data_IF_888431358157
#
_entry.id   IF_888431358157
#
_cell.length_a   1.000
_cell.length_b   1.000
_cell.length_c   1.000
_cell.angle_alpha   90.00
_cell.angle_beta   90.00
_cell.angle_gamma   90.00
#
_symmetry.space_group_name_H-M   'P 1'
#
loop_
_entity.id
_entity.type
_entity.pdbx_description
1 polymer ?
#
# COMPACT_ATOMS: atom_id res chain seq x y z
N UNK A 1 -14.72 0.19 -6.24
CA UNK A 1 -14.02 1.50 -6.66
C UNK A 1 -13.06 1.23 -7.45
N UNK A 2 -12.27 1.68 -8.43
CA UNK A 2 -11.43 2.02 -9.70
C UNK A 2 -10.20 1.67 -8.96
N UNK A 3 -9.52 0.62 -9.50
CA UNK A 3 -7.64 0.62 -8.91
C UNK A 3 -7.04 2.03 -9.02
N UNK A 4 -5.98 2.16 -8.52
CA UNK A 4 -5.31 3.32 -8.97
C UNK A 4 -4.69 2.58 -10.32
N UNK A 5 -5.02 3.77 -10.63
CA UNK A 5 -4.35 3.61 -12.64
C UNK A 5 -2.59 3.88 -12.05
N UNK A 6 -1.99 3.45 -12.57
CA UNK A 6 -0.54 3.94 -13.12
C UNK A 6 0.02 5.28 -12.81
N UNK A 7 -0.87 5.80 -13.49
CA UNK A 7 -0.82 7.37 -13.94
C UNK A 7 -0.89 8.02 -12.79
N UNK A 8 -1.78 7.51 -11.83
CA UNK A 8 -2.13 8.71 -10.72
C UNK A 8 -0.66 8.32 -9.82
N UNK A 9 -0.61 6.70 -9.99
CA UNK A 9 0.97 6.53 -8.84
C UNK A 9 2.09 7.27 -9.55
N UNK A 10 2.27 7.82 -10.91
CA UNK A 10 3.12 8.72 -11.56
C UNK A 10 3.31 10.43 -11.21
N UNK A 11 1.99 10.62 -11.04
CA UNK A 11 1.84 11.70 -10.75
C UNK A 11 1.90 11.69 -8.86
N UNK A 12 1.54 11.17 -8.14
CA UNK A 12 1.74 11.25 -6.71
C UNK A 12 3.27 11.29 -6.54
N UNK A 13 3.67 10.31 -7.28
CA UNK A 13 5.42 9.81 -6.86
C UNK A 13 5.79 11.42 -7.27
N UNK A 14 5.62 12.18 -8.28
CA UNK A 14 5.81 13.75 -8.78
C UNK A 14 5.75 14.33 -7.78
N UNK A 15 4.21 14.98 -6.94
CA UNK A 15 4.42 15.72 -6.13
C UNK A 15 4.76 15.28 -4.35
N UNK A 16 5.26 14.41 -4.08
CA UNK A 16 6.06 13.48 -2.81
C UNK A 16 7.64 13.99 -3.43
N UNK A 17 8.15 13.53 -4.40
CA UNK A 17 9.33 14.23 -4.74
C UNK A 17 9.62 15.15 -4.59
N UNK A 18 9.05 15.83 -5.45
CA UNK A 18 9.12 17.87 -5.60
C UNK A 18 8.75 18.54 -4.17
N UNK A 19 8.01 17.75 -3.64
CA UNK A 19 7.48 18.52 -1.97
C UNK A 19 8.77 17.93 -0.94
N UNK A 20 9.58 16.77 -0.79
CA UNK A 20 10.69 15.95 -0.45
C UNK A 20 11.60 17.14 -1.17
N UNK A 21 11.74 17.37 -2.36
CA UNK A 21 13.18 18.23 -2.51
C UNK A 21 13.42 19.58 -2.15
N UNK A 22 11.95 20.16 -2.09
CA UNK A 22 11.35 21.42 -1.89
C UNK A 22 11.90 21.77 -0.66
N UNK A 23 11.43 20.64 0.58
CA UNK A 23 11.11 20.59 2.04
C UNK A 23 13.05 20.43 2.21
N UNK A 24 13.50 19.43 1.87
CA UNK A 24 14.93 19.40 2.05
C UNK A 24 16.09 20.94 1.51
N UNK A 25 15.88 21.08 0.09
CA UNK A 25 16.32 22.33 -0.18
C UNK A 25 16.45 23.86 0.86
N UNK A 26 15.08 23.58 1.58
CA UNK A 26 14.79 24.99 1.86
C UNK A 26 15.31 25.43 3.40
N UNK A 27 15.27 23.81 4.24
CA UNK A 27 15.15 23.78 5.44
C UNK A 27 16.37 23.06 6.29
N UNK A 28 17.25 22.47 4.63
CA UNK A 28 18.83 22.10 5.28
C UNK A 28 19.70 23.05 5.94
N UNK A 29 19.57 24.57 5.02
CA UNK A 29 20.27 25.24 5.87
C UNK A 29 20.05 26.20 7.51
N UNK A 30 18.96 25.83 7.71
CA UNK A 30 18.36 26.17 8.92
C UNK A 30 18.67 25.30 9.87
N UNK A 31 18.31 23.65 9.93
CA UNK A 31 18.36 22.73 11.16
C UNK A 31 19.27 21.51 10.56
N UNK A 32 19.88 21.47 9.04
CA UNK A 32 21.19 20.62 8.85
C UNK A 32 20.46 19.11 7.94
N UNK A 33 21.64 19.20 7.04
CA UNK A 33 21.01 17.48 6.63
C UNK A 33 20.91 16.42 7.18
N UNK A 34 21.37 16.10 8.14
CA UNK A 34 20.65 14.83 9.13
C UNK A 34 19.51 14.72 9.69
N UNK A 35 19.46 15.91 10.37
CA UNK A 35 17.92 16.18 11.22
C UNK A 35 16.77 16.36 9.96
N UNK A 36 17.14 16.79 8.93
CA UNK A 36 15.76 17.08 7.88
C UNK A 36 15.61 15.67 6.76
N UNK A 37 16.71 15.25 7.42
CA UNK A 37 16.34 13.90 6.46
C UNK A 37 16.00 13.15 7.42
N UNK A 38 15.76 12.54 8.50
CA UNK A 38 15.19 11.75 9.41
C UNK A 38 13.51 12.85 9.61
N UNK A 39 13.36 13.93 9.47
CA UNK A 39 12.16 14.41 9.33
C UNK A 39 11.51 13.72 8.04
N UNK A 40 11.89 14.06 6.94
CA UNK A 40 11.63 14.18 5.04
C UNK A 40 11.10 11.91 4.86
N UNK A 41 12.48 11.54 5.49
CA UNK A 41 11.37 9.78 5.47
C UNK A 41 10.21 9.16 5.88
N UNK A 42 10.27 10.14 7.13
CA UNK A 42 8.50 9.35 7.97
C UNK A 42 7.52 10.35 7.24
N UNK A 43 7.86 11.24 7.05
CA UNK A 43 7.03 12.02 6.75
C UNK A 43 6.44 12.22 4.69
N UNK A 44 7.04 11.49 4.35
CA UNK A 44 6.88 11.07 2.92
C UNK A 44 6.51 9.62 3.07
N UNK A 45 6.96 8.46 3.45
CA UNK A 45 6.35 7.32 3.74
C UNK A 45 4.64 7.42 4.57
N UNK A 46 4.22 8.40 5.26
CA UNK A 46 3.13 8.84 6.05
C UNK A 46 2.27 9.20 5.08
N UNK A 47 2.58 10.02 4.13
CA UNK A 47 1.70 10.78 2.70
C UNK A 47 1.27 9.58 1.64
N UNK A 48 2.47 8.70 1.54
CA UNK A 48 2.23 7.42 0.79
C UNK A 48 1.30 6.63 1.17
N UNK A 49 1.30 5.68 2.37
CA UNK A 49 0.87 5.11 3.37
C UNK A 49 -0.71 5.63 3.31
N UNK A 50 -1.16 7.26 3.36
CA UNK A 50 -2.16 7.78 3.61
C UNK A 50 -2.94 7.73 2.37
N UNK A 51 -2.19 8.05 1.13
CA UNK A 51 -2.64 7.79 -0.30
C UNK A 51 -3.48 6.35 -0.57
N UNK A 52 -2.24 5.22 -0.24
CA UNK A 52 -2.75 3.85 -0.11
C UNK A 52 -3.75 3.37 0.55
N UNK A 53 -4.23 3.91 2.01
CA UNK A 53 -5.18 3.67 2.50
C UNK A 53 -6.48 4.47 2.03
N UNK A 54 -6.42 5.49 1.28
CA UNK A 54 -7.51 6.35 1.01
C UNK A 54 -8.17 5.85 -0.58
N UNK A 55 -7.27 4.96 -1.32
CA UNK A 55 -7.43 3.98 -2.60
C UNK A 55 -8.17 2.50 -2.14
N UNK A 56 -8.37 2.07 -0.42
CA UNK A 56 -8.85 1.07 -0.06
C UNK A 56 -10.20 1.03 0.41
N UNK A 57 -11.04 0.04 -0.13
CA UNK A 57 -12.20 -0.12 0.44
C UNK A 57 -12.53 -0.44 1.99
N UNK A 58 -11.28 -1.37 3.13
CA UNK A 58 -11.67 -1.53 3.64
C UNK A 58 -11.42 -0.33 4.98
N UNK A 59 -12.58 0.19 5.88
CA UNK A 59 -12.44 1.11 6.52
C UNK A 59 -12.11 1.19 7.81
N UNK A 60 -12.21 -0.10 8.27
CA UNK A 60 -12.18 -0.33 9.83
C UNK A 60 -10.67 -0.70 10.30
N UNK A 61 -9.50 -0.69 8.85
CA UNK A 61 -7.80 -0.42 9.42
C UNK A 61 -7.29 0.59 9.28
N UNK A 62 -7.74 1.67 8.85
CA UNK A 62 -6.91 2.48 8.45
C UNK A 62 -6.37 3.31 9.96
N UNK A 63 -7.51 3.69 11.31
CA UNK A 63 -6.86 4.36 12.16
C UNK A 63 -5.90 3.65 12.91
N UNK A 64 -5.58 2.53 13.38
CA UNK A 64 -4.90 1.47 13.65
C UNK A 64 -3.56 1.40 12.81
N UNK A 65 -3.85 1.08 11.33
CA UNK A 65 -2.45 1.77 10.39
C UNK A 65 -1.71 2.84 10.95
N UNK A 66 -2.48 3.67 10.87
CA UNK A 66 -2.08 5.16 11.34
C UNK A 66 -1.10 5.30 12.30
N UNK A 67 -1.72 4.79 13.46
CA UNK A 67 -1.42 5.14 14.56
C UNK A 67 -0.44 4.13 14.66
N UNK A 68 -0.54 2.85 14.46
CA UNK A 68 0.90 2.33 14.27
C UNK A 68 2.28 3.01 13.64
N UNK A 69 2.14 3.07 12.56
CA UNK A 69 3.08 4.11 11.55
C UNK A 69 3.61 5.00 12.14
N UNK A 70 2.65 6.10 13.30
CA UNK A 70 2.87 7.10 13.68
C UNK A 70 3.79 6.34 15.38
N UNK A 71 3.06 5.80 16.05
CA UNK A 71 4.04 5.16 16.80
C UNK A 71 5.31 4.56 16.46
N UNK A 72 5.32 3.93 15.22
CA UNK A 72 6.89 3.50 14.75
C UNK A 72 7.80 4.39 14.30
N UNK A 73 7.69 5.10 13.53
CA UNK A 73 8.03 6.37 13.33
C UNK A 73 8.66 7.58 14.70
N UNK A 74 8.20 7.21 15.85
CA UNK A 74 8.32 8.07 16.73
C UNK A 74 9.37 7.26 17.81
N UNK A 75 8.98 5.81 17.55
CA UNK A 75 10.24 5.13 18.19
C UNK A 75 11.17 5.00 18.03
N UNK A 76 10.99 4.83 16.44
CA UNK A 76 12.66 4.97 15.61
C UNK A 76 13.28 6.08 15.38
N UNK A 77 12.31 7.19 15.61
CA UNK A 77 12.70 8.46 16.06
C UNK A 77 13.71 8.48 17.26
N UNK A 78 13.39 8.19 18.29
CA UNK A 78 13.89 7.99 19.69
C UNK A 78 14.90 7.48 19.50
N UNK A 79 14.96 5.81 19.14
CA UNK A 79 16.10 5.41 19.31
C UNK A 79 17.63 5.21 18.72
N UNK A 80 16.93 6.83 17.38
CA UNK A 80 18.40 7.34 16.22
C UNK A 80 19.12 6.35 16.12
N UNK A 81 18.48 5.16 15.20
CA UNK A 81 19.40 4.63 14.34
C UNK A 81 20.06 4.64 13.59
N UNK A 82 21.50 4.22 13.25
CA UNK A 82 21.92 4.87 12.04
C UNK A 82 21.10 4.91 10.65
N UNK A 83 21.25 6.19 9.57
CA UNK A 83 20.40 6.50 8.53
C UNK A 83 19.67 5.00 7.39
N UNK A 84 20.71 4.30 7.30
CA UNK A 84 20.69 3.04 6.36
C UNK A 84 19.52 1.67 7.40
N UNK A 85 19.80 1.89 8.73
CA UNK A 85 18.52 1.28 9.26
C UNK A 85 17.39 2.17 9.47
N UNK A 86 17.15 3.21 9.22
CA UNK A 86 16.16 4.33 9.63
C UNK A 86 15.60 3.87 8.29
N UNK A 87 16.17 3.98 7.34
CA UNK A 87 15.28 3.79 5.96
C UNK A 87 14.58 2.31 5.66
N UNK A 88 15.82 1.50 6.26
CA UNK A 88 15.03 -0.19 5.67
C UNK A 88 13.64 -0.37 6.81
N UNK A 89 13.84 0.01 8.09
CA UNK A 89 12.46 0.29 8.94
C UNK A 89 10.90 0.90 8.44
N UNK A 90 11.03 1.86 7.50
CA UNK A 90 10.30 3.05 7.32
C UNK A 90 9.88 2.03 5.62
N UNK A 91 11.17 1.35 4.76
CA UNK A 91 10.55 1.01 3.81
C UNK A 91 10.18 -0.22 3.98
N UNK A 92 10.21 -0.91 5.11
CA UNK A 92 9.85 -2.15 5.56
C UNK A 92 8.45 -2.16 5.93
N UNK A 93 7.82 -0.81 6.64
CA UNK A 93 6.98 -0.75 7.50
C UNK A 93 5.81 -0.37 6.20
N UNK A 94 6.32 0.15 5.08
CA UNK A 94 5.34 0.40 4.12
C UNK A 94 5.19 -1.14 3.05
N UNK A 95 5.71 -1.70 3.04
CA UNK A 95 6.11 -3.10 2.20
C UNK A 95 5.17 -3.82 2.89
N UNK A 96 4.70 -4.13 4.52
CA UNK A 96 4.34 -4.49 5.48
C UNK A 96 2.38 -4.28 5.50
N UNK A 97 2.63 -2.61 4.89
CA UNK A 97 1.43 -2.46 4.99
C UNK A 97 0.90 -2.49 3.53
N UNK A 98 1.26 -2.65 2.90
CA UNK A 98 0.91 -2.89 1.27
C UNK A 98 1.02 -4.40 1.34
N UNK A 99 1.39 -4.86 1.63
CA UNK A 99 1.82 -6.89 2.18
C UNK A 99 -0.16 -6.90 2.84
N UNK A 100 -0.59 -6.53 3.98
CA UNK A 100 -1.74 -6.37 5.11
C UNK A 100 -2.37 -6.13 4.09
N UNK A 101 -2.86 -5.31 3.31
CA UNK A 101 -3.87 -4.14 2.36
C UNK A 101 -4.21 -4.88 1.18
N UNK A 102 -3.22 -5.19 0.32
CA UNK A 102 -3.53 -5.73 -1.24
C UNK A 102 -2.83 -6.94 -1.32
N UNK A 103 -2.56 -7.96 -0.94
CA UNK A 103 -2.00 -9.53 -1.22
C UNK A 103 -2.51 -10.16 -0.15
N UNK A 104 -3.42 -11.44 -0.66
CA UNK A 104 -3.84 -12.15 0.05
C UNK A 104 -2.91 -13.73 0.01
N UNK A 105 -1.84 -13.57 -0.67
CA UNK A 105 -0.61 -14.84 -0.26
C UNK A 105 0.58 -14.59 -0.45
N UNK A 106 1.77 -15.20 0.04
CA UNK A 106 2.70 -14.84 -0.01
C UNK A 106 3.89 -14.59 -1.12
N UNK A 107 3.12 -15.39 -2.46
CA UNK A 107 3.66 -15.08 -3.57
C UNK A 107 3.95 -13.25 -3.60
N UNK A 108 2.64 -12.60 -4.04
CA UNK A 108 2.53 -11.24 -3.88
C UNK A 108 3.18 -10.49 -3.46
N UNK A 109 3.33 -11.14 -1.81
CA UNK A 109 4.13 -10.59 -0.77
C UNK A 109 5.40 -10.13 -1.31
N UNK A 110 5.73 -11.01 -1.67
CA UNK A 110 7.56 -11.63 -2.11
C UNK A 110 7.97 -10.60 -3.65
N UNK A 111 7.27 -10.73 -4.16
CA UNK A 111 7.41 -9.87 -5.32
C UNK A 111 7.39 -8.24 -5.29
N UNK A 112 6.37 -7.91 -4.12
CA UNK A 112 6.50 -6.37 -3.87
C UNK A 112 8.10 -6.25 -2.89
N UNK A 113 8.37 -6.93 -2.18
CA UNK A 113 9.49 -6.85 -1.55
C UNK A 113 10.61 -7.18 -2.67
N UNK A 114 10.36 -7.66 -3.74
CA UNK A 114 11.41 -7.65 -5.00
C UNK A 114 11.63 -6.46 -5.59
N UNK A 115 9.85 -5.57 -5.71
CA UNK A 115 9.74 -4.04 -5.89
C UNK A 115 10.37 -3.14 -4.97
N UNK A 116 10.23 -3.49 -3.46
CA UNK A 116 10.47 -2.56 -2.99
C UNK A 116 12.59 -2.65 -2.64
N UNK A 117 12.97 -3.97 -2.73
CA UNK A 117 14.57 -3.83 -3.04
C UNK A 117 14.96 -3.26 -4.21
N UNK A 118 14.50 -3.05 -5.15
CA UNK A 118 14.34 -2.57 -6.58
C UNK A 118 14.64 -0.94 -6.45
N UNK A 119 13.26 -0.15 -5.73
CA UNK A 119 13.29 1.36 -5.52
C UNK A 119 14.12 1.56 -4.98
N UNK A 120 14.81 0.63 -3.78
CA UNK A 120 15.91 1.13 -3.04
C UNK A 120 16.80 1.54 -4.00
N UNK A 121 17.47 0.40 -4.60
CA UNK A 121 18.46 0.43 -5.65
C UNK A 121 18.64 1.23 -6.58
N UNK A 122 17.11 2.03 -7.35
CA UNK A 122 16.77 2.89 -8.56
C UNK A 122 17.01 4.27 -7.31
N UNK A 123 17.03 4.65 -6.33
CA UNK A 123 17.30 5.96 -5.48
C UNK A 123 18.54 5.59 -5.09
N UNK A 124 19.41 5.06 -5.09
CA UNK A 124 20.96 4.77 -4.24
C UNK A 124 22.00 5.13 -5.68
N UNK A 125 21.07 4.88 -6.88
CA UNK A 125 21.99 4.32 -8.15
C UNK A 125 21.56 6.01 -9.19
N UNK A 126 20.37 6.76 -8.63
CA UNK A 126 20.29 8.27 -8.94
C UNK A 126 20.67 9.03 -8.15
N UNK A 127 20.88 8.75 -7.02
CA UNK A 127 21.69 9.74 -5.71
C UNK A 127 22.97 9.83 -5.64
N UNK A 128 24.09 8.65 -6.17
CA UNK A 128 24.77 8.38 -6.29
C UNK A 128 25.76 9.19 -7.78
N UNK A 129 24.73 9.21 -8.82
CA UNK A 129 25.60 9.54 -10.32
C UNK A 129 24.57 11.23 -10.11
N UNK A 130 23.75 11.31 -9.57
CA UNK A 130 23.12 12.64 -10.29
C UNK A 130 23.32 13.60 -9.03
N UNK A 131 23.37 13.10 -7.95
CA UNK A 131 23.70 14.07 -6.92
C UNK A 131 22.34 14.99 -6.46
N UNK A 132 21.20 14.79 -6.74
CA UNK A 132 19.57 15.53 -7.21
C UNK A 132 18.80 14.44 -6.36
N UNK A 133 18.03 15.05 -4.89
CA UNK A 133 17.52 14.85 -4.17
C UNK A 133 15.72 14.66 -4.92
N UNK A 134 15.54 15.27 -5.79
CA UNK A 134 14.42 15.26 -6.95
C UNK A 134 14.28 13.90 -7.45
N UNK A 135 15.24 13.84 -8.45
CA UNK A 135 15.42 12.50 -9.03
C UNK A 135 15.49 11.28 -8.33
N UNK A 136 16.27 11.12 -7.27
CA UNK A 136 16.19 9.96 -6.11
C UNK A 136 15.03 9.79 -5.74
N UNK A 137 14.22 10.64 -5.17
CA UNK A 137 13.00 10.54 -4.61
C UNK A 137 12.13 10.00 -5.94
N UNK A 138 12.08 10.85 -6.95
CA UNK A 138 10.90 10.30 -8.17
C UNK A 138 11.71 8.96 -8.99
N UNK A 139 12.61 8.81 -8.63
CA UNK A 139 13.22 6.87 -8.94
C UNK A 139 12.76 6.08 -8.55
N UNK A 140 12.79 6.34 -6.71
CA UNK A 140 12.48 5.22 -5.92
C UNK A 140 10.72 5.23 -5.63
N UNK A 141 9.90 6.42 -6.06
CA UNK A 141 8.22 6.17 -5.71
C UNK A 141 7.69 6.10 -7.43
N UNK A 142 8.45 5.91 -8.57
CA UNK A 142 8.00 5.73 -9.90
C UNK A 142 8.03 3.95 -9.53
N UNK A 143 9.15 3.46 -8.95
CA UNK A 143 9.39 1.94 -9.27
C UNK A 143 8.60 1.61 -8.01
N UNK A 144 8.36 2.50 -6.94
CA UNK A 144 7.44 1.77 -6.09
C UNK A 144 5.68 2.18 -6.67
N UNK A 145 5.72 3.08 -7.73
CA UNK A 145 3.83 2.81 -8.44
C UNK A 145 3.88 1.76 -9.74
N UNK A 146 4.84 0.84 -9.83
CA UNK A 146 4.80 -0.32 -10.38
C UNK A 146 3.95 -1.24 -9.89
N UNK A 147 3.80 -1.00 -8.02
CA UNK A 147 2.89 -2.20 -7.66
C UNK A 147 1.37 -2.53 -8.38
N UNK A 148 1.22 -0.97 -8.76
CA UNK A 148 -0.26 -1.76 -9.84
C UNK A 148 -0.03 -2.92 -10.64
N UNK A 149 1.24 -3.23 -10.75
CA UNK A 149 1.04 -4.06 -12.25
C UNK A 149 1.26 -5.72 -11.56
N UNK A 150 1.39 -5.52 -10.28
CA UNK A 150 1.46 -7.03 -9.49
C UNK A 150 -0.28 -7.14 -9.17
N UNK A 151 -0.96 -8.81 -9.59
CA UNK A 151 -1.94 -8.69 -9.39
C UNK A 151 -2.20 -9.06 -8.00
N UNK A 152 -3.06 -8.20 -7.35
CA UNK A 152 -3.94 -8.81 -5.60
C UNK A 152 -4.45 -10.03 -5.18
N UNK A 153 -4.15 -10.80 -6.57
CA UNK A 153 -5.15 -12.00 -6.28
C UNK A 153 -4.58 -13.38 -7.62
N UNK A 154 -3.51 -13.78 -7.18
CA UNK A 154 -3.17 -15.31 -8.22
C UNK A 154 -4.41 -16.29 -7.97
N UNK A 155 -5.30 -16.43 -7.14
CA UNK A 155 -6.29 -17.37 -6.64
C UNK A 155 -7.18 -17.07 -6.17
N UNK A 156 -8.66 -16.04 -6.69
CA UNK A 156 -10.19 -16.38 -6.10
C UNK A 156 -10.85 -15.92 -7.33
N UNK A 157 -10.58 -16.81 -8.27
CA UNK A 157 -11.63 -16.58 -9.93
C UNK A 157 -12.70 -17.93 -9.73
N UNK A 158 -12.22 -18.73 -8.87
CA UNK A 158 -12.74 -20.14 -8.46
C UNK A 158 -14.27 -20.16 -7.02
N UNK A 159 -13.98 -19.59 -6.08
CA UNK A 159 -14.68 -19.40 -4.90
C UNK A 159 -16.00 -18.73 -5.01
N UNK A 160 -15.87 -17.37 -5.45
CA UNK A 160 -17.26 -16.48 -4.78
C UNK A 160 -18.43 -16.76 -6.09
N UNK A 161 -18.30 -17.01 -7.49
CA UNK A 161 -18.92 -17.79 -7.80
C UNK A 161 -20.16 -19.12 -7.18
N UNK A 162 -18.95 -20.06 -6.45
CA UNK A 162 -19.09 -21.36 -5.85
C UNK A 162 -20.30 -20.70 -4.73
N UNK A 163 -19.94 -20.14 -3.78
CA UNK A 163 -20.36 -19.32 -2.66
C UNK A 163 -21.77 -18.75 -3.06
N UNK A 164 -21.46 -17.67 -4.02
CA UNK A 164 -23.14 -17.09 -4.30
C UNK A 164 -24.28 -18.22 -5.06
N UNK A 165 -23.79 -18.87 -5.93
CA UNK A 165 -24.70 -20.10 -6.53
C UNK A 165 -25.12 -20.98 -5.24
N UNK A 166 -24.74 -21.50 -4.53
CA UNK A 166 -24.72 -22.49 -3.54
C UNK A 166 -25.90 -21.55 -2.36
N UNK A 167 -25.72 -20.32 -2.31
CA UNK A 167 -27.13 -19.96 -1.16
C UNK A 167 -28.16 -19.16 -2.26
N UNK A 168 -28.17 -18.88 -3.28
CA UNK A 168 -29.40 -18.46 -4.02
C UNK A 168 -29.97 -20.12 -4.59
N UNK A 169 -29.09 -21.21 -4.40
CA UNK A 169 -29.98 -22.95 -5.01
C UNK A 169 -30.54 -22.87 -3.63
N UNK A 170 -30.01 -23.03 -2.66
CA UNK A 170 -30.59 -23.18 -1.31
C UNK A 170 -32.05 -22.35 -0.79
N UNK A 171 -32.02 -21.11 -1.27
CA UNK A 171 -33.06 -20.49 -1.16
C UNK A 171 -34.04 -20.82 -1.94
N UNK A 172 -33.28 -21.16 -3.49
CA UNK A 172 -34.91 -21.30 -4.08
C UNK A 172 -35.91 -22.66 -4.18
N UNK A 173 -34.51 -24.05 -3.76
CA UNK A 173 -35.12 -24.82 -3.35
C UNK A 173 -35.89 -25.02 -1.90
N UNK A 174 -35.57 -24.07 -0.97
CA UNK A 174 -36.56 -24.14 -0.23
C UNK A 174 -37.85 -23.38 -0.57
N UNK A 175 -38.27 -22.51 -1.49
CA UNK A 175 -39.23 -21.53 -1.72
C UNK A 175 -39.73 -22.89 -2.71
N UNK A 176 -38.70 -23.38 -3.39
CA UNK A 176 -40.35 -24.54 -4.49
C UNK A 176 -40.56 -25.80 -3.70
N UNK A 177 -39.71 -26.19 -2.73
CA UNK A 177 -40.58 -26.83 -1.48
C UNK A 177 -41.97 -26.67 -1.12
N UNK A 178 -41.92 -25.38 -0.37
CA UNK A 178 -42.93 -24.04 0.28
C UNK A 178 -43.92 -24.54 -0.72
N UNK A 179 -43.82 -23.78 -2.20
CA UNK A 179 -45.09 -23.96 -3.04
C UNK A 179 -45.48 -25.19 -3.39
N UNK A 180 -44.65 -25.92 -2.97
CA UNK A 180 -45.02 -27.42 -3.99
C UNK A 180 -45.88 -28.09 -2.70
N UNK A 181 -45.68 -28.17 -1.38
CA UNK A 181 -46.77 -28.15 -0.01
C UNK A 181 -47.92 -27.15 -0.01
N UNK A 182 -47.93 -26.19 -0.22
CA UNK A 182 -49.13 -25.53 -0.88
C UNK A 182 -49.76 -26.27 -1.66
N UNK A 183 -49.37 -26.15 -3.10
CA UNK A 183 -50.03 -26.92 -3.99
C UNK A 183 -50.74 -28.13 -3.40
N UNK A 184 -50.25 -28.82 -2.59
CA UNK A 184 -50.49 -30.24 -2.33
C UNK A 184 -51.89 -30.16 -1.34
N UNK A 185 -51.85 -29.11 -0.32
CA UNK A 185 -53.16 -28.74 0.62
C UNK A 185 -54.08 -27.92 -0.04
N UNK A 186 -53.81 -27.27 -1.82
CA UNK A 186 -55.27 -26.92 -2.21
C UNK A 186 -55.72 -27.97 -2.90
N UNK A 187 -54.92 -28.97 -3.45
CA UNK A 187 -54.98 -30.49 -4.10
C UNK A 187 -56.19 -31.36 -3.97
N UNK A 188 -56.31 -31.05 -2.28
CA UNK A 188 -57.33 -32.04 -1.59
C UNK A 188 -58.65 -31.66 -1.71
#
# INVERSE_FOLDING_TARGET
>A
MKRPTFLHGVVVAAVLAFAASVVIGALTPFVGVGSIVRLVIPATSLAYVMYLLRSSTERVGRLTTLSLWSALAITVWWIGPPLPFYVLVHVGAVWLVRSLYFYSGIFPALMDLGLSAMSVTAFIWAASRTGSVFLAAWSFFLVQALFVVIPATISRKRESTKAQVTDNESFDRARRQADQALQQLFTQ
#
